data_IF_443092011844
#
_entry.id   IF_443092011844
#
_cell.length_a   1.000
_cell.length_b   1.000
_cell.length_c   1.000
_cell.angle_alpha   90.00
_cell.angle_beta   90.00
_cell.angle_gamma   90.00
#
_symmetry.space_group_name_H-M   'P 1'
#
loop_
_entity.id
_entity.type
_entity.pdbx_description
1 polymer ?
#
# COMPACT_ATOMS: atom_id res chain seq x y z
N UNK A 1 -51.69 50.83 2.15
CA UNK A 1 -50.15 51.16 2.06
C UNK A 1 -49.61 50.22 3.17
N UNK A 2 -49.61 48.40 2.22
CA UNK A 2 -48.61 47.15 2.73
C UNK A 2 -47.32 47.50 3.01
N UNK A 3 -46.91 46.92 4.25
CA UNK A 3 -45.89 47.25 4.40
C UNK A 3 -45.33 45.80 4.17
N UNK A 4 -44.73 45.21 3.24
CA UNK A 4 -43.64 43.96 3.89
C UNK A 4 -42.29 43.73 3.94
N UNK A 5 -42.78 43.09 5.23
CA UNK A 5 -41.60 42.47 5.68
C UNK A 5 -40.68 41.34 5.64
N UNK A 6 -38.99 41.76 4.78
CA UNK A 6 -38.97 40.81 4.36
C UNK A 6 -38.21 40.29 5.71
N UNK A 7 -38.23 38.70 6.07
CA UNK A 7 -37.42 37.90 6.89
C UNK A 7 -36.99 37.46 6.28
N UNK A 8 -35.37 37.86 6.81
CA UNK A 8 -34.15 37.18 6.53
C UNK A 8 -34.11 35.88 7.68
N UNK A 9 -33.79 34.78 6.95
CA UNK A 9 -33.85 33.28 7.33
C UNK A 9 -33.07 33.21 7.43
N UNK A 10 -32.31 33.47 8.31
CA UNK A 10 -30.05 33.08 8.92
C UNK A 10 -30.62 31.64 8.77
N UNK A 11 -29.67 30.81 7.81
CA UNK A 11 -30.07 29.72 7.84
C UNK A 11 -28.66 29.33 9.43
N UNK A 12 -29.53 28.53 10.38
CA UNK A 12 -28.95 28.27 11.84
C UNK A 12 -28.31 26.70 11.36
N UNK A 13 -28.28 26.27 10.46
CA UNK A 13 -27.87 24.70 10.44
C UNK A 13 -25.91 24.91 10.31
N UNK A 14 -25.36 25.81 10.31
CA UNK A 14 -23.77 25.70 10.34
C UNK A 14 -23.59 25.64 11.06
N UNK A 15 -24.17 25.98 12.38
CA UNK A 15 -23.08 26.22 13.82
C UNK A 15 -22.87 24.77 14.74
N UNK A 16 -24.25 24.17 14.22
CA UNK A 16 -24.47 22.58 15.13
C UNK A 16 -22.78 21.52 14.69
N UNK A 17 -22.42 21.62 13.80
CA UNK A 17 -20.71 21.02 13.25
C UNK A 17 -19.40 21.36 13.86
N UNK A 18 -19.47 22.53 14.02
CA UNK A 18 -17.82 23.29 14.42
C UNK A 18 -17.76 22.64 15.81
N UNK A 19 -18.23 22.03 16.35
CA UNK A 19 -17.64 21.64 18.01
C UNK A 19 -16.68 19.98 17.63
N UNK A 20 -16.49 19.44 16.52
CA UNK A 20 -15.47 18.39 16.50
C UNK A 20 -13.75 19.06 17.06
N UNK A 21 -13.73 18.50 17.88
CA UNK A 21 -12.27 19.27 18.52
C UNK A 21 -11.21 19.17 17.32
N UNK A 22 -10.46 20.28 16.44
CA UNK A 22 -9.94 19.65 15.57
C UNK A 22 -8.81 19.73 16.15
N UNK A 23 -8.08 18.32 15.83
CA UNK A 23 -6.67 17.72 15.95
C UNK A 23 -5.48 18.70 15.64
N UNK A 24 -4.35 19.21 15.94
CA UNK A 24 -3.39 19.81 15.00
C UNK A 24 -2.08 19.43 15.57
N UNK A 25 -1.50 19.09 13.88
CA UNK A 25 -0.12 18.70 14.19
C UNK A 25 0.67 19.67 13.00
N UNK A 26 2.17 19.12 13.17
CA UNK A 26 2.79 19.76 12.12
C UNK A 26 2.81 19.42 10.63
N UNK A 27 2.79 18.08 10.91
CA UNK A 27 2.45 17.18 9.58
C UNK A 27 1.26 15.73 9.32
N UNK A 28 0.78 15.76 8.22
CA UNK A 28 0.22 14.71 8.61
C UNK A 28 0.30 13.65 7.14
N UNK A 29 0.65 12.05 7.79
CA UNK A 29 1.09 11.32 6.57
C UNK A 29 -0.11 10.42 6.10
N UNK A 30 -0.46 10.09 4.81
CA UNK A 30 -1.43 9.79 4.45
C UNK A 30 -0.84 8.08 4.28
N UNK A 31 -1.49 6.94 4.84
CA UNK A 31 -0.47 5.92 4.34
C UNK A 31 0.44 5.34 5.53
N UNK A 32 0.13 4.37 6.32
CA UNK A 32 0.73 3.76 7.37
C UNK A 32 2.07 2.64 6.93
N UNK A 33 2.20 2.31 5.36
CA UNK A 33 2.89 1.06 4.88
C UNK A 33 4.73 1.39 5.22
N UNK A 34 5.19 0.53 4.59
CA UNK A 34 6.85 1.19 4.92
C UNK A 34 7.48 2.78 4.77
N UNK A 35 7.21 2.61 3.81
CA UNK A 35 7.79 4.30 3.38
C UNK A 35 7.26 5.60 4.46
N UNK A 36 5.30 5.09 4.75
CA UNK A 36 5.02 6.20 5.81
C UNK A 36 5.24 6.04 7.01
N UNK A 37 5.77 5.06 7.60
CA UNK A 37 6.64 4.53 8.45
C UNK A 37 7.83 5.32 8.66
N UNK A 38 8.78 5.32 7.73
CA UNK A 38 10.36 5.90 8.28
C UNK A 38 10.13 7.21 7.78
N UNK A 39 9.00 7.55 7.03
CA UNK A 39 8.75 9.43 6.77
C UNK A 39 8.76 9.53 8.38
N UNK A 40 7.59 9.16 9.15
CA UNK A 40 7.93 9.10 10.56
C UNK A 40 9.03 9.69 11.48
N UNK A 41 10.22 8.28 11.01
CA UNK A 41 11.39 8.36 11.81
C UNK A 41 12.42 9.63 11.49
N UNK A 42 11.91 9.93 9.82
CA UNK A 42 12.92 11.18 9.19
C UNK A 42 12.37 12.54 9.89
N UNK A 43 11.12 12.72 9.76
CA UNK A 43 10.02 14.08 10.63
C UNK A 43 10.50 14.51 11.85
N UNK A 44 11.03 12.88 12.67
CA UNK A 44 10.91 13.44 13.93
C UNK A 44 12.66 13.56 14.78
N UNK A 45 13.72 13.28 13.63
CA UNK A 45 14.93 13.54 13.35
C UNK A 45 15.00 14.90 13.77
N UNK A 46 14.27 15.96 13.19
CA UNK A 46 13.77 17.36 12.72
C UNK A 46 13.01 17.64 13.60
N UNK A 47 12.52 17.15 14.66
CA UNK A 47 11.13 17.18 15.84
C UNK A 47 10.01 18.19 15.08
N UNK A 48 9.54 17.06 14.13
CA UNK A 48 8.13 17.18 13.28
C UNK A 48 7.25 16.49 13.80
N UNK A 49 6.31 17.13 14.42
CA UNK A 49 5.06 16.30 14.82
C UNK A 49 4.04 15.07 13.58
N UNK A 50 3.82 14.53 14.01
CA UNK A 50 3.23 13.60 12.54
C UNK A 50 1.98 12.80 13.30
N UNK A 51 0.68 13.41 12.49
CA UNK A 51 -0.31 12.28 12.63
C UNK A 51 -0.48 11.48 11.34
N UNK A 52 -0.81 10.06 11.35
CA UNK A 52 -0.62 9.19 10.35
C UNK A 52 -1.73 8.74 10.23
N UNK A 53 -2.38 8.79 8.85
CA UNK A 53 -4.07 8.03 8.60
C UNK A 53 -3.84 7.06 7.80
N UNK A 54 -4.62 6.26 8.22
CA UNK A 54 -4.71 4.56 7.32
C UNK A 54 -6.07 3.94 6.78
N UNK A 55 -6.63 3.58 6.21
CA UNK A 55 -7.58 3.17 5.67
C UNK A 55 -7.53 1.52 6.33
N UNK A 56 -6.29 0.83 6.61
CA UNK A 56 -6.28 -0.44 6.84
C UNK A 56 -6.63 -0.20 8.73
N UNK A 57 -6.40 -1.48 9.36
CA UNK A 57 -6.83 -1.31 10.49
C UNK A 57 -5.92 -1.59 11.67
N UNK A 58 -4.42 -1.86 10.83
CA UNK A 58 -3.06 -1.44 11.61
C UNK A 58 -1.98 -1.17 10.29
N UNK A 59 -0.86 -1.10 10.65
CA UNK A 59 -0.23 -0.65 10.08
C UNK A 59 0.65 -1.39 9.58
N UNK A 60 1.66 -1.17 8.38
CA UNK A 60 2.36 -2.23 7.24
C UNK A 60 2.35 -1.85 6.37
N UNK A 61 0.69 -1.37 6.04
CA UNK A 61 0.38 -1.17 4.10
C UNK A 61 0.57 -2.77 3.40
N UNK A 62 0.98 -2.78 2.45
CA UNK A 62 1.31 -4.10 1.25
C UNK A 62 1.93 -5.23 2.28
N UNK A 63 2.85 -5.03 3.12
CA UNK A 63 3.77 -5.74 3.52
C UNK A 63 3.08 -6.55 4.33
N UNK A 64 2.59 -5.75 5.14
CA UNK A 64 1.48 -6.65 6.52
C UNK A 64 0.33 -7.20 6.15
N UNK A 65 -0.40 -6.69 4.81
CA UNK A 65 -1.57 -7.00 4.27
C UNK A 65 -1.73 -8.17 3.51
N UNK A 66 -0.89 -8.10 2.66
CA UNK A 66 -0.98 -9.14 1.53
C UNK A 66 0.40 -9.87 1.53
N UNK A 67 1.60 -9.84 2.13
CA UNK A 67 2.78 -11.08 1.99
C UNK A 67 3.53 -10.70 3.43
N UNK A 68 2.82 -10.96 4.75
CA UNK A 68 3.60 -10.60 6.18
C UNK A 68 4.63 -11.76 6.26
N UNK A 69 4.63 -12.49 5.62
CA UNK A 69 5.65 -14.01 5.45
C UNK A 69 6.33 -14.33 4.52
N UNK A 70 6.48 -13.13 3.22
CA UNK A 70 7.13 -13.44 2.01
C UNK A 70 8.37 -12.40 2.68
N UNK A 71 9.43 -12.79 2.30
CA UNK A 71 11.07 -12.96 2.51
C UNK A 71 11.51 -11.54 0.74
N UNK A 72 11.71 -10.61 1.67
CA UNK A 72 12.44 -9.24 0.85
C UNK A 72 13.76 -9.07 0.98
N UNK A 73 14.24 -8.89 -0.13
CA UNK A 73 15.93 -9.15 -0.21
C UNK A 73 16.74 -7.92 -0.40
N UNK A 74 15.59 -6.91 -0.85
CA UNK A 74 16.11 -5.72 -1.26
C UNK A 74 16.09 -4.35 0.02
N UNK A 75 16.55 -4.99 1.16
CA UNK A 75 16.44 -3.68 1.99
C UNK A 75 18.00 -3.79 2.21
N UNK A 76 18.25 -2.51 2.27
CA UNK A 76 19.60 -2.78 2.84
C UNK A 76 20.41 -2.98 4.28
N UNK A 77 21.62 -3.75 4.00
CA UNK A 77 21.57 -4.63 5.85
C UNK A 77 20.95 -5.78 6.39
N UNK A 78 20.17 -5.97 5.14
CA UNK A 78 19.44 -7.74 5.81
C UNK A 78 19.73 -8.47 4.65
N UNK A 79 19.72 -9.49 4.70
CA UNK A 79 20.01 -10.28 4.13
C UNK A 79 18.66 -11.15 3.40
N UNK A 80 17.85 -11.07 4.39
CA UNK A 80 16.41 -11.32 3.69
C UNK A 80 15.56 -10.45 5.23
N UNK A 81 14.60 -10.48 5.15
CA UNK A 81 13.89 -9.95 5.67
C UNK A 81 12.47 -10.46 5.80
N UNK A 82 11.72 -10.79 6.43
CA UNK A 82 10.30 -10.90 6.05
C UNK A 82 9.55 -9.13 6.27
N UNK A 83 7.66 -9.49 5.09
CA UNK A 83 7.13 -8.31 5.42
C UNK A 83 6.69 -7.96 6.67
N UNK A 84 6.03 -9.17 7.78
CA UNK A 84 6.31 -8.46 9.07
C UNK A 84 7.64 -7.69 9.74
N UNK A 85 8.63 -8.74 9.64
CA UNK A 85 9.54 -8.10 10.22
C UNK A 85 9.95 -6.66 10.07
N UNK A 86 9.83 -6.68 8.50
CA UNK A 86 10.07 -4.84 8.12
C UNK A 86 9.27 -4.05 8.81
N UNK A 87 7.95 -4.12 8.87
CA UNK A 87 6.57 -3.75 9.74
C UNK A 87 7.14 -3.16 11.31
N UNK A 88 7.35 -4.37 11.50
CA UNK A 88 8.02 -3.87 13.29
C UNK A 88 9.17 -3.20 13.37
N UNK A 89 10.28 -3.38 12.62
CA UNK A 89 11.12 -2.69 12.99
C UNK A 89 11.34 -1.56 12.47
N UNK A 90 10.19 -0.73 11.71
CA UNK A 90 10.04 0.50 11.14
C UNK A 90 9.01 1.07 12.23
N UNK A 91 8.13 0.63 12.88
CA UNK A 91 7.29 0.64 13.88
C UNK A 91 8.28 1.01 15.35
N UNK A 92 9.46 -0.08 15.42
CA UNK A 92 10.43 0.42 16.66
C UNK A 92 10.94 1.64 16.47
N UNK A 93 11.30 1.85 15.41
CA UNK A 93 12.60 2.76 14.80
C UNK A 93 11.54 4.32 14.84
N UNK A 94 9.99 4.17 14.41
CA UNK A 94 9.69 5.29 14.41
C UNK A 94 8.71 6.01 15.98
N UNK A 95 8.80 4.73 16.95
CA UNK A 95 8.11 4.88 18.43
C UNK A 95 8.75 5.61 18.97
N UNK A 96 10.25 6.44 19.52
CA UNK A 96 10.54 7.54 19.83
C UNK A 96 10.18 8.79 19.77
N UNK A 97 9.31 8.55 18.43
CA UNK A 97 8.30 10.31 17.71
C UNK A 97 7.40 10.49 18.61
N UNK A 98 6.65 9.29 19.23
CA UNK A 98 5.41 9.60 19.45
C UNK A 98 4.28 9.48 18.57
N UNK A 99 4.30 8.87 17.32
CA UNK A 99 3.28 9.41 15.99
C UNK A 99 1.55 9.07 16.55
N UNK A 100 0.62 9.79 15.84
CA UNK A 100 -0.62 9.36 16.47
C UNK A 100 -1.14 8.86 14.90
N UNK A 101 -2.02 7.71 15.61
CA UNK A 101 -2.80 6.92 14.28
C UNK A 101 -4.27 6.95 14.20
N UNK A 102 -4.29 7.31 13.23
CA UNK A 102 -5.88 7.17 12.85
C UNK A 102 -5.76 6.16 11.37
N UNK A 103 -6.37 5.01 12.26
CA UNK A 103 -6.74 3.81 11.58
C UNK A 103 -7.95 3.09 11.30
N UNK A 104 -8.38 2.52 10.36
CA UNK A 104 -9.40 2.12 9.69
C UNK A 104 -10.34 3.63 9.29
N UNK A 105 -9.73 4.51 8.55
CA UNK A 105 -10.15 5.75 7.83
C UNK A 105 -9.19 6.42 7.19
N UNK A 106 -10.19 6.80 6.02
CA UNK A 106 -9.45 7.35 4.70
C UNK A 106 -9.65 9.01 4.36
N UNK A 107 -8.39 10.00 4.16
CA UNK A 107 -8.55 11.25 3.81
C UNK A 107 -9.84 11.33 2.64
N UNK A 108 -10.99 11.89 3.23
CA UNK A 108 -12.10 12.41 2.28
C UNK A 108 -11.88 13.97 1.30
N UNK A 109 -11.06 14.50 2.35
CA UNK A 109 -11.20 15.76 1.40
C UNK A 109 -10.61 16.94 2.52
N UNK A 110 -9.36 17.63 1.71
CA UNK A 110 -8.90 18.89 1.99
C UNK A 110 -8.85 20.02 1.56
N UNK A 111 -8.63 21.23 2.97
CA UNK A 111 -9.43 22.34 2.63
C UNK A 111 -7.51 23.51 2.80
N UNK A 112 -7.31 24.15 1.93
CA UNK A 112 -6.24 25.11 2.26
C UNK A 112 -6.70 26.31 3.41
N UNK A 113 -6.62 26.64 4.25
CA UNK A 113 -6.86 27.56 4.96
C UNK A 113 -5.99 28.88 4.72
N UNK A 114 -6.61 30.12 5.14
CA UNK A 114 -5.92 31.38 5.35
C UNK A 114 -4.96 31.18 5.86
N UNK A 115 -4.52 30.40 6.94
CA UNK A 115 -3.01 30.31 7.88
C UNK A 115 -2.21 29.70 6.97
N UNK A 116 -2.44 29.72 5.47
CA UNK A 116 -1.82 28.61 4.86
C UNK A 116 -1.36 26.92 5.12
N UNK A 117 -2.31 26.86 6.35
CA UNK A 117 -2.40 25.62 6.67
C UNK A 117 -3.59 24.44 5.99
N UNK A 118 -3.18 23.06 6.34
CA UNK A 118 -4.25 22.29 5.69
C UNK A 118 -5.06 21.64 6.79
N UNK A 119 -7.06 21.90 6.37
CA UNK A 119 -7.61 21.04 6.77
C UNK A 119 -8.00 19.76 6.26
N UNK A 120 -7.65 18.87 7.19
CA UNK A 120 -7.86 17.14 6.75
C UNK A 120 -9.49 16.42 7.11
N UNK A 121 -10.10 16.52 6.46
CA UNK A 121 -11.12 15.90 6.99
C UNK A 121 -11.18 13.90 6.51
N UNK A 122 -11.35 13.05 7.37
CA UNK A 122 -12.13 11.60 7.24
C UNK A 122 -13.17 11.03 7.38
N UNK A 123 -12.98 9.92 6.32
CA UNK A 123 -14.43 9.36 6.06
C UNK A 123 -15.10 8.91 7.58
N UNK A 124 -14.93 9.23 8.58
CA UNK A 124 -15.28 9.06 10.28
C UNK A 124 -15.76 10.51 10.85
N UNK A 125 -15.48 11.56 9.65
CA UNK A 125 -15.66 12.93 9.69
C UNK A 125 -14.82 13.56 10.77
N UNK A 126 -14.02 12.96 10.90
CA UNK A 126 -12.65 13.85 11.83
C UNK A 126 -11.61 14.75 11.31
N UNK A 127 -11.64 15.90 12.17
CA UNK A 127 -11.09 17.03 11.40
C UNK A 127 -9.59 17.07 11.82
N UNK A 128 -8.38 17.37 11.26
CA UNK A 128 -6.82 17.27 11.67
C UNK A 128 -6.46 18.70 10.76
N UNK A 129 -5.96 19.16 11.37
CA UNK A 129 -5.16 20.63 11.32
C UNK A 129 -3.74 20.25 10.97
N UNK A 130 -2.95 20.77 9.19
CA UNK A 130 -1.43 20.62 9.64
C UNK A 130 -0.67 20.91 8.74
N UNK A 131 0.16 21.89 8.57
CA UNK A 131 1.43 22.60 7.80
C UNK A 131 1.54 21.72 6.78
N UNK A 132 1.78 21.04 6.56
CA UNK A 132 1.78 20.18 5.53
C UNK A 132 1.10 18.43 5.14
N UNK A 133 1.39 17.62 4.12
CA UNK A 133 0.56 17.01 4.30
C UNK A 133 1.57 15.86 3.12
N UNK A 134 1.74 14.64 3.95
CA UNK A 134 2.89 13.56 3.08
C UNK A 134 1.72 12.44 2.36
N UNK A 135 1.59 12.01 1.46
CA UNK A 135 0.88 11.22 0.61
C UNK A 135 1.88 9.68 0.52
N UNK A 136 1.84 8.91 1.06
CA UNK A 136 2.55 8.02 0.59
C UNK A 136 1.46 6.70 0.56
N UNK A 137 0.55 6.85 0.32
CA UNK A 137 -0.63 5.50 0.29
C UNK A 137 -0.04 4.54 -1.06
N UNK A 138 1.21 4.32 -1.29
CA UNK A 138 1.65 3.34 -2.13
C UNK A 138 0.83 2.96 -3.28
N UNK A 139 0.22 2.00 -3.30
CA UNK A 139 -0.64 1.14 -4.79
C UNK A 139 -2.39 2.45 -4.94
N UNK A 140 -2.57 3.44 -3.43
CA UNK A 140 -3.85 3.47 -3.37
C UNK A 140 -4.29 3.09 -2.41
N UNK A 141 -5.77 2.67 -1.99
CA UNK A 141 -6.79 1.81 -2.14
C UNK A 141 -6.51 0.42 -2.89
N UNK A 142 -5.56 -0.36 -1.88
CA UNK A 142 -5.10 -1.82 -3.56
C UNK A 142 -6.22 -3.20 -3.03
N UNK A 143 -7.15 -2.92 -4.25
CA UNK A 143 -7.98 -4.46 -4.25
C UNK A 143 -7.70 -5.51 -5.16
N UNK A 144 -7.04 -6.82 -5.09
CA UNK A 144 -6.66 -7.25 -5.64
C UNK A 144 -7.48 -7.45 -7.01
N UNK A 145 -6.59 -8.08 -7.94
CA UNK A 145 -7.93 -7.83 -9.57
C UNK A 145 -8.38 -9.12 -9.34
N UNK A 146 -10.18 -9.82 -8.90
CA UNK A 146 -10.45 -10.95 -9.07
C UNK A 146 -10.38 -11.52 -10.23
N UNK A 147 -10.56 -12.65 -10.14
CA UNK A 147 -10.97 -14.18 -10.85
C UNK A 147 -12.37 -13.16 -11.83
N UNK A 148 -12.19 -12.79 -12.95
CA UNK A 148 -13.20 -12.89 -14.09
C UNK A 148 -14.41 -14.03 -13.81
N UNK A 149 -14.75 -14.53 -13.19
CA UNK A 149 -15.59 -16.09 -12.84
C UNK A 149 -16.60 -15.57 -11.95
N UNK A 150 -17.81 -15.92 -12.24
CA UNK A 150 -19.18 -15.66 -11.45
C UNK A 150 -19.27 -16.96 -10.47
N UNK A 151 -20.57 -16.56 -9.57
CA UNK A 151 -20.72 -17.36 -8.85
C UNK A 151 -19.52 -18.21 -7.72
N UNK A 152 -18.30 -17.35 -7.49
CA UNK A 152 -17.16 -18.02 -6.75
C UNK A 152 -17.23 -17.30 -5.42
N UNK A 153 -17.94 -16.17 -4.88
CA UNK A 153 -17.69 -15.43 -4.10
C UNK A 153 -17.51 -16.27 -2.55
N UNK A 154 -18.50 -17.65 -2.67
CA UNK A 154 -18.31 -18.16 -1.58
C UNK A 154 -17.07 -19.01 -1.09
N UNK A 155 -16.23 -18.55 -2.17
CA UNK A 155 -15.08 -19.45 -1.83
C UNK A 155 -13.71 -18.67 -1.69
N UNK A 156 -13.92 -17.32 -1.76
CA UNK A 156 -13.09 -16.23 -1.51
C UNK A 156 -12.94 -16.43 -0.02
N UNK A 157 -11.36 -16.12 0.52
CA UNK A 157 -10.91 -16.55 1.66
C UNK A 157 -11.05 -18.02 2.36
N UNK A 158 -11.45 -18.84 1.61
CA UNK A 158 -11.83 -20.31 1.51
C UNK A 158 -10.71 -21.20 1.33
N UNK A 159 -11.20 -21.25 -0.28
CA UNK A 159 -10.41 -22.31 -1.38
C UNK A 159 -9.54 -20.73 -2.00
N UNK A 160 -10.46 -19.52 -2.50
CA UNK A 160 -9.11 -18.66 -3.05
C UNK A 160 -8.93 -17.64 -2.43
N UNK A 161 -7.38 -17.67 -2.54
CA UNK A 161 -6.43 -16.39 -1.74
C UNK A 161 -6.29 -15.95 -2.99
N UNK A 162 -6.27 -14.63 -2.54
CA UNK A 162 -5.79 -13.43 -3.00
C UNK A 162 -4.51 -13.05 -2.88
N UNK A 163 -4.21 -13.17 -1.34
CA UNK A 163 -3.05 -13.20 -0.23
C UNK A 163 -2.64 -13.76 0.39
N UNK A 164 -1.54 -13.64 0.61
CA UNK A 164 -0.98 -15.84 2.05
C UNK A 164 -0.93 -15.01 3.18
N UNK A 165 -1.67 -14.56 3.44
CA UNK A 165 -1.52 -13.74 5.07
C UNK A 165 -1.14 -14.85 6.34
N UNK A 166 -1.22 -16.07 5.93
CA UNK A 166 -0.62 -17.43 7.04
C UNK A 166 0.12 -18.54 5.81
N UNK A 167 0.79 -18.77 6.00
CA UNK A 167 1.94 -20.01 4.89
C UNK A 167 1.27 -21.26 5.80
N UNK A 168 1.01 -21.49 6.94
CA UNK A 168 0.53 -22.70 7.28
C UNK A 168 -0.44 -23.44 7.24
N UNK A 169 -1.28 -22.41 6.74
CA UNK A 169 -2.93 -23.17 6.31
C UNK A 169 -2.52 -24.01 4.89
N UNK A 170 -1.22 -23.60 4.01
CA UNK A 170 -1.29 -24.21 2.70
C UNK A 170 -0.25 -25.22 2.95
N UNK A 171 0.27 -25.52 3.91
CA UNK A 171 1.55 -26.94 3.96
C UNK A 171 1.00 -28.17 3.93
N UNK A 172 1.51 -28.79 2.88
CA UNK A 172 1.52 -30.19 2.32
C UNK A 172 0.27 -30.29 1.42
N UNK A 173 -0.58 -29.10 1.15
CA UNK A 173 -2.04 -28.99 0.42
C UNK A 173 -1.14 -28.40 -1.31
N UNK A 174 -2.30 -29.15 -1.94
CA UNK A 174 -2.62 -28.62 -3.23
C UNK A 174 -2.56 -27.54 -3.59
N UNK A 175 -1.55 -26.78 -4.32
CA UNK A 175 -1.86 -25.66 -4.86
C UNK A 175 -1.89 -25.37 -6.10
N UNK A 176 -2.70 -24.38 -6.48
CA UNK A 176 -2.92 -23.62 -8.42
C UNK A 176 -2.67 -22.34 -8.24
N UNK A 177 -1.10 -21.81 -7.97
CA UNK A 177 -0.77 -20.56 -8.44
C UNK A 177 -0.98 -19.52 -9.64
N UNK A 178 -1.72 -18.87 -9.97
CA UNK A 178 -2.22 -18.10 -11.35
C UNK A 178 -1.58 -16.97 -11.44
N UNK A 179 -0.34 -16.98 -12.45
CA UNK A 179 0.23 -15.42 -12.56
C UNK A 179 1.18 -15.46 -13.24
N UNK A 180 2.04 -14.65 -13.41
CA UNK A 180 3.38 -13.88 -14.40
C UNK A 180 4.27 -12.80 -14.15
N UNK A 181 3.42 -12.39 -12.72
CA UNK A 181 4.69 -11.54 -12.32
C UNK A 181 5.35 -11.77 -11.15
N UNK A 182 6.20 -11.02 -10.12
CA UNK A 182 6.74 -11.60 -9.49
C UNK A 182 6.15 -12.02 -8.22
N UNK A 183 4.95 -11.23 -7.78
CA UNK A 183 3.73 -12.35 -6.73
C UNK A 183 3.96 -13.73 -6.73
N UNK A 184 3.85 -13.58 -8.08
CA UNK A 184 3.37 -15.37 -8.30
C UNK A 184 4.43 -16.13 -8.35
N UNK A 185 5.77 -15.88 -9.35
CA UNK A 185 6.74 -16.40 -9.00
C UNK A 185 7.59 -16.77 -7.04
N UNK A 186 7.78 -15.58 -6.75
CA UNK A 186 7.99 -15.74 -5.73
C UNK A 186 7.42 -16.62 -4.57
N UNK A 187 5.62 -16.50 -4.84
CA UNK A 187 5.18 -17.20 -3.78
C UNK A 187 5.09 -18.76 -4.61
N UNK A 188 5.44 -19.24 -5.81
CA UNK A 188 5.81 -20.29 -6.33
C UNK A 188 7.07 -20.98 -5.85
N UNK A 189 8.24 -19.61 -5.54
CA UNK A 189 9.36 -20.97 -5.19
C UNK A 189 9.45 -20.72 -3.63
N UNK A 190 8.39 -20.09 -2.76
CA UNK A 190 8.62 -20.16 -1.41
C UNK A 190 7.45 -21.21 -0.91
N UNK A 191 6.46 -21.19 -1.60
CA UNK A 191 5.90 -22.25 -1.37
C UNK A 191 5.61 -23.92 -1.34
N UNK A 192 6.92 -23.99 -2.51
CA UNK A 192 7.26 -25.23 -3.39
C UNK A 192 8.13 -25.73 -2.05
N UNK A 193 8.21 -25.33 -1.39
CA UNK A 193 9.11 -25.71 -0.36
C UNK A 193 8.43 -26.67 0.87
N UNK A 194 7.33 -26.64 0.95
CA UNK A 194 6.58 -27.20 1.91
C UNK A 194 4.77 -27.52 0.97
N UNK A 195 4.71 -27.34 0.33
CA UNK A 195 3.33 -27.46 -0.89
C UNK A 195 3.64 -28.30 -2.18
N UNK A 196 3.00 -28.84 -2.44
CA UNK A 196 2.24 -29.41 -3.63
C UNK A 196 2.15 -28.22 -5.20
N UNK A 197 2.84 -27.54 -5.75
CA UNK A 197 2.95 -26.27 -6.44
C UNK A 197 2.03 -26.63 -7.92
N UNK A 198 1.02 -26.00 -8.77
CA UNK A 198 0.93 -26.09 -10.16
C UNK A 198 1.32 -24.29 -10.30
N UNK A 199 2.12 -23.92 -10.72
CA UNK A 199 2.53 -22.70 -11.61
C UNK A 199 1.42 -22.64 -12.92
N UNK A 200 0.04 -21.96 -13.21
CA UNK A 200 -0.20 -21.15 -14.29
C UNK A 200 -0.19 -19.96 -14.73
N UNK A 201 0.56 -19.88 -15.92
CA UNK A 201 0.50 -19.00 -16.54
C UNK A 201 -0.61 -18.63 -18.07
N UNK A 202 -0.83 -17.68 -18.45
CA UNK A 202 -1.55 -17.59 -20.10
C UNK A 202 -0.18 -17.69 -21.12
N UNK A 203 1.04 -17.54 -20.83
CA UNK A 203 2.16 -16.87 -21.57
C UNK A 203 3.48 -18.50 -21.08
N UNK A 204 4.35 -17.83 -22.25
CA UNK A 204 5.42 -18.84 -21.71
C UNK A 204 6.78 -17.64 -21.09
N UNK A 205 6.73 -16.43 -21.58
CA UNK A 205 7.28 -15.30 -20.98
C UNK A 205 7.24 -14.96 -19.63
N UNK A 206 7.75 -14.72 -18.43
CA UNK A 206 7.27 -13.57 -17.15
C UNK A 206 7.68 -12.37 -17.51
N UNK A 207 6.39 -11.84 -16.39
CA UNK A 207 7.06 -10.51 -15.92
C UNK A 207 7.49 -10.16 -14.87
N UNK A 208 8.36 -10.94 -14.22
CA UNK A 208 9.08 -10.83 -12.99
C UNK A 208 10.64 -11.08 -12.90
N UNK A 209 11.05 -10.67 -12.14
CA UNK A 209 12.39 -10.59 -11.77
C UNK A 209 13.46 -11.96 -12.25
N UNK A 210 14.07 -11.53 -13.20
CA UNK A 210 14.90 -12.85 -13.92
C UNK A 210 15.39 -13.74 -12.51
N UNK A 211 15.97 -13.81 -11.58
CA UNK A 211 16.06 -14.52 -10.36
C UNK A 211 15.44 -15.40 -10.42
N UNK A 212 14.08 -14.96 -10.05
CA UNK A 212 12.87 -15.46 -9.61
C UNK A 212 12.39 -16.20 -10.63
N UNK A 213 12.25 -16.11 -12.02
CA UNK A 213 11.80 -16.80 -12.87
C UNK A 213 13.39 -18.09 -12.90
N UNK A 214 14.05 -18.19 -12.87
CA UNK A 214 15.32 -18.67 -13.00
C UNK A 214 14.90 -19.79 -12.01
N UNK A 215 14.97 -19.56 -10.71
CA UNK A 215 14.62 -20.60 -9.26
C UNK A 215 13.27 -21.17 -9.49
N UNK A 216 12.40 -20.76 -10.43
CA UNK A 216 10.96 -21.42 -10.96
C UNK A 216 11.14 -22.42 -12.28
N UNK A 217 11.90 -22.01 -13.12
CA UNK A 217 12.49 -23.03 -13.70
C UNK A 217 13.22 -24.19 -13.59
N UNK A 218 13.98 -23.90 -12.54
CA UNK A 218 14.97 -25.57 -12.00
C UNK A 218 13.99 -25.90 -11.03
N UNK A 219 13.03 -25.31 -10.36
CA UNK A 219 11.82 -25.85 -9.51
C UNK A 219 11.51 -27.20 -10.33
N UNK A 220 10.71 -26.58 -11.43
CA UNK A 220 10.41 -27.12 -12.66
C UNK A 220 11.19 -28.18 -13.24
N UNK A 221 12.19 -28.30 -13.67
CA UNK A 221 13.20 -29.04 -14.05
C UNK A 221 13.44 -30.10 -13.05
N UNK A 222 13.63 -30.21 -12.02
CA UNK A 222 13.75 -31.00 -11.10
C UNK A 222 12.19 -31.61 -10.29
N UNK A 223 11.02 -31.12 -11.29
CA UNK A 223 10.02 -31.72 -10.83
C UNK A 223 9.25 -31.79 -9.03
N UNK A 224 9.56 -30.09 -8.77
CA UNK A 224 8.97 -30.09 -7.35
C UNK A 224 8.25 -28.75 -7.61
N UNK A 225 7.89 -28.11 -8.89
CA UNK A 225 6.72 -27.50 -9.32
C UNK A 225 6.41 -28.00 -10.67
N UNK A 226 5.44 -28.18 -11.17
CA UNK A 226 4.77 -27.96 -12.35
C UNK A 226 4.12 -26.83 -12.87
N UNK A 227 4.73 -26.60 -14.08
CA UNK A 227 4.25 -25.32 -14.82
C UNK A 227 3.30 -25.89 -15.83
N UNK A 228 2.20 -25.07 -16.11
CA UNK A 228 1.24 -25.03 -16.84
C UNK A 228 1.02 -23.72 -17.75
N UNK A 229 0.86 -23.65 -19.18
CA UNK A 229 0.07 -22.55 -20.03
C UNK A 229 -1.17 -23.05 -19.71
N UNK A 230 -2.09 -21.90 -19.63
CA UNK A 230 -3.52 -21.83 -19.62
C UNK A 230 -4.16 -20.59 -18.79
N UNK A 231 -5.57 -20.85 -19.00
CA UNK A 231 -6.22 -19.79 -18.50
C UNK A 231 -7.20 -20.66 -17.76
N UNK A 232 -8.18 -20.03 -16.70
CA UNK A 232 -9.14 -20.54 -16.09
C UNK A 232 -10.34 -20.11 -16.90
N UNK A 233 -11.33 -21.73 -16.76
CA UNK A 233 -12.33 -21.23 -17.49
C UNK A 233 -13.82 -21.31 -16.24
N UNK A 234 -13.81 -22.39 -15.56
CA UNK A 234 -14.66 -22.64 -14.53
C UNK A 234 -14.34 -23.10 -13.23
N UNK A 235 -14.63 -22.71 -12.02
CA UNK A 235 -14.50 -23.35 -10.78
C UNK A 235 -15.61 -24.02 -10.43
N UNK A 236 -15.37 -25.08 -9.37
CA UNK A 236 -16.78 -25.55 -8.78
C UNK A 236 -15.96 -26.09 -7.39
N UNK A 237 -16.96 -25.89 -5.86
CA UNK A 237 -17.05 -26.39 -5.19
C UNK A 237 -17.37 -28.05 -4.80
N UNK A 238 -16.41 -28.91 -4.32
CA UNK A 238 -16.49 -29.91 -4.82
C UNK A 238 -17.17 -30.72 -2.99
N UNK A 239 -17.10 -29.30 -2.32
CA UNK A 239 -18.28 -29.66 -1.10
C UNK A 239 -17.67 -30.40 0.23
N UNK A 240 -15.89 -30.40 -0.51
CA UNK A 240 -14.73 -31.68 0.40
C UNK A 240 -13.91 -30.97 1.13
N UNK A 241 -14.09 -29.90 1.11
CA UNK A 241 -13.05 -29.24 1.12
C UNK A 241 -12.28 -28.30 0.22
N UNK A 242 -12.18 -28.96 -1.17
CA UNK A 242 -11.62 -28.69 -2.20
C UNK A 242 -12.47 -28.01 -3.22
N UNK A 243 -11.53 -27.96 -4.01
CA UNK A 243 -12.01 -26.85 -5.52
C UNK A 243 -11.56 -27.95 -6.70
N UNK A 244 -12.42 -27.89 -7.95
CA UNK A 244 -12.15 -28.27 -9.19
C UNK A 244 -12.09 -27.38 -9.88
N UNK A 245 -11.25 -26.85 -10.67
CA UNK A 245 -10.42 -25.69 -11.53
C UNK A 245 -10.30 -26.65 -12.70
N UNK A 246 -11.33 -25.78 -13.86
CA UNK A 246 -11.24 -26.02 -15.07
C UNK A 246 -10.45 -25.14 -15.88
N UNK A 247 -9.67 -25.75 -16.61
CA UNK A 247 -8.57 -24.66 -17.72
C UNK A 247 -8.54 -24.96 -18.85
N UNK A 248 -8.01 -23.97 -19.58
CA UNK A 248 -7.99 -23.81 -21.22
C UNK A 248 -6.90 -23.67 -21.72
N UNK A 249 -6.26 -24.37 -22.25
CA UNK A 249 -4.58 -24.17 -23.16
C UNK A 249 -5.31 -24.48 -24.64
N UNK A 250 -5.39 -23.15 -25.50
CA UNK A 250 -5.84 -23.39 -26.99
C UNK A 250 -7.24 -24.21 -26.97
N UNK A 251 -7.17 -25.44 -27.67
CA UNK A 251 -8.53 -25.90 -27.46
C UNK A 251 -8.54 -27.70 -26.42
N UNK A 252 -7.32 -27.61 -25.89
CA UNK A 252 -7.03 -28.68 -24.57
C UNK A 252 -7.78 -28.22 -23.45
N UNK A 253 -8.42 -28.65 -22.80
CA UNK A 253 -9.29 -28.44 -21.37
C UNK A 253 -8.65 -29.35 -20.80
N UNK A 254 -8.54 -29.21 -19.51
CA UNK A 254 -7.94 -29.91 -18.12
C UNK A 254 -8.46 -29.17 -17.15
N UNK A 255 -9.20 -30.63 -15.72
CA UNK A 255 -9.43 -30.59 -14.77
C UNK A 255 -8.21 -30.31 -13.94
N UNK A 256 -7.74 -29.98 -12.85
CA UNK A 256 -7.54 -29.52 -11.35
C UNK A 256 -8.09 -29.64 -10.33
N UNK A 257 -7.82 -31.19 -9.37
CA UNK A 257 -8.61 -30.91 -8.06
C UNK A 257 -7.33 -30.27 -6.84
N UNK A 258 -7.64 -29.20 -6.00
CA UNK A 258 -6.66 -28.39 -5.32
C UNK A 258 -7.69 -28.32 -3.99
N UNK A 259 -6.79 -27.71 -3.16
CA UNK A 259 -7.04 -27.60 -2.29
C UNK A 259 -6.97 -25.97 -1.93
N UNK A 260 -6.11 -25.05 -2.18
CA UNK A 260 -6.08 -23.67 -2.90
C UNK A 260 -5.97 -23.18 -3.91
N UNK A 261 -6.45 -22.62 -4.62
CA UNK A 261 -6.48 -21.48 -5.57
C UNK A 261 -5.35 -20.35 -5.25
N UNK A 262 -4.29 -19.70 -5.74
CA UNK A 262 -4.13 -18.25 -5.60
C UNK A 262 -3.66 -17.25 -6.73
N UNK A 263 -4.57 -16.81 -7.21
CA UNK A 263 -4.44 -15.69 -8.39
C UNK A 263 -3.97 -14.44 -8.17
N UNK A 264 -3.02 -14.88 -8.72
CA UNK A 264 -1.53 -13.24 -8.55
C UNK A 264 -1.71 -12.39 -9.68
N UNK A 265 -2.85 -11.62 -10.10
CA UNK A 265 -3.06 -10.78 -11.13
C UNK A 265 -2.60 -9.68 -10.63
N UNK A 266 -1.89 -9.31 -9.74
CA UNK A 266 -1.58 -8.12 -9.73
C UNK A 266 -2.67 -6.93 -8.65
N UNK A 267 -2.31 -5.87 -8.18
CA UNK A 267 -3.52 -4.55 -7.63
C UNK A 267 -3.97 -4.05 -8.56
N UNK A 268 -5.64 -3.53 -7.98
CA UNK A 268 -6.10 -2.28 -9.13
C UNK A 268 -5.67 -1.54 -8.23
N UNK A 269 -4.85 -0.15 -8.79
CA UNK A 269 -4.24 0.79 -7.94
C UNK A 269 -5.25 1.69 -8.10
N UNK A 270 -5.96 2.23 -6.96
CA UNK A 270 -7.36 3.34 -7.20
C UNK A 270 -6.99 4.72 -6.32
N UNK A 271 -6.28 5.96 -6.45
CA UNK A 271 -6.13 7.05 -5.85
C UNK A 271 -7.00 7.05 -4.89
N UNK A 272 -8.21 6.98 -5.87
CA UNK A 272 -9.37 7.45 -4.36
C UNK A 272 -9.85 9.06 -4.33
N UNK A 273 -10.25 9.71 -3.36
CA UNK A 273 -10.24 11.29 -3.29
C UNK A 273 -9.40 12.25 -3.71
N UNK A 274 -7.73 10.94 -3.74
CA UNK A 274 -6.40 12.01 -3.79
C UNK A 274 -6.38 12.10 -5.14
N UNK A 275 -7.41 11.86 -6.18
CA UNK A 275 -7.48 12.14 -7.28
C UNK A 275 -8.27 13.64 -7.81
N UNK A 276 -8.82 13.71 -6.40
CA UNK A 276 -9.50 15.30 -6.55
C UNK A 276 -8.78 16.40 -5.95
N UNK A 277 -7.74 16.01 -5.57
CA UNK A 277 -7.21 17.41 -4.97
C UNK A 277 -6.32 18.50 -5.75
N UNK A 278 -6.67 18.22 -7.15
CA UNK A 278 -5.98 19.17 -8.27
C UNK A 278 -4.74 18.78 -8.10
N UNK A 279 -3.85 17.55 -8.06
CA UNK A 279 -2.38 17.15 -7.38
C UNK A 279 -2.33 16.58 -9.64
N UNK A 280 -0.67 17.63 -9.94
CA UNK A 280 -0.78 16.69 -11.60
C UNK A 280 -0.37 15.25 -11.46
N UNK A 281 -1.41 14.35 -11.94
CA UNK A 281 -1.23 13.50 -12.22
C UNK A 281 -0.39 12.53 -13.20
N UNK A 282 0.16 11.87 -13.62
CA UNK A 282 0.39 10.71 -14.97
C UNK A 282 0.40 9.37 -14.30
N UNK A 283 -0.71 8.78 -15.24
CA UNK A 283 -0.31 7.25 -15.18
C UNK A 283 -1.06 6.92 -14.35
N UNK A 284 -2.08 7.62 -13.40
CA UNK A 284 -2.81 7.79 -11.99
C UNK A 284 -1.34 7.56 -10.44
N UNK A 285 -0.65 8.26 -11.10
CA UNK A 285 0.40 8.30 -10.18
C UNK A 285 0.69 9.79 -10.06
N UNK A 286 0.98 10.34 -8.87
CA UNK A 286 1.78 12.23 -8.42
C UNK A 286 2.76 12.46 -9.27
N UNK A 287 2.77 13.07 -9.78
CA UNK A 287 3.80 13.94 -10.58
C UNK A 287 4.89 14.94 -9.29
N UNK A 288 5.88 14.74 -9.40
CA UNK A 288 7.06 15.25 -7.87
C UNK A 288 8.11 15.86 -8.29
N UNK A 289 8.66 16.88 -7.81
CA UNK A 289 10.11 17.28 -8.01
C UNK A 289 10.88 16.67 -7.27
N UNK A 290 12.07 15.96 -8.02
CA UNK A 290 13.05 14.89 -7.59
C UNK A 290 13.81 15.63 -6.29
N UNK A 291 13.73 16.73 -6.38
CA UNK A 291 15.00 17.10 -5.23
C UNK A 291 14.45 17.08 -3.53
N UNK A 292 13.30 17.40 -3.94
CA UNK A 292 12.19 17.57 -2.55
C UNK A 292 10.74 16.72 -2.31
N UNK A 293 10.29 15.96 -3.54
CA UNK A 293 9.36 15.29 -3.99
C UNK A 293 7.55 16.04 -3.41
N UNK A 294 8.39 17.38 -3.50
CA UNK A 294 6.59 18.08 -3.41
C UNK A 294 6.08 17.98 -4.79
N UNK A 295 4.74 18.32 -4.35
CA UNK A 295 3.95 17.98 -5.53
C UNK A 295 4.07 19.39 -6.13
N UNK A 296 2.32 19.48 -7.51
CA UNK A 296 2.30 20.98 -7.80
C UNK A 296 1.86 21.64 -6.68
N UNK A 297 0.88 21.31 -5.98
CA UNK A 297 0.64 21.75 -4.48
C UNK A 297 1.61 22.00 -3.63
N UNK A 298 2.27 23.12 -3.12
CA UNK A 298 3.14 23.46 -2.10
C UNK A 298 2.48 22.88 -0.81
N UNK A 299 3.67 22.54 -0.28
CA UNK A 299 3.56 21.79 1.52
C UNK A 299 2.17 20.65 0.95
N UNK A 300 2.44 20.04 0.04
CA UNK A 300 1.78 18.53 0.21
C UNK A 300 2.89 18.05 -1.16
N UNK A 301 2.93 16.68 -0.70
CA UNK A 301 4.66 15.93 -0.83
C UNK A 301 3.63 14.17 -1.34
N UNK A 302 4.29 13.62 -2.07
CA UNK A 302 4.38 12.57 -2.75
C UNK A 302 5.40 11.15 -2.47
N UNK A 303 5.36 10.54 -1.34
CA UNK A 303 6.64 9.42 -1.53
C UNK A 303 5.99 7.66 -1.62
N UNK A 304 7.29 7.59 -1.93
CA UNK A 304 6.84 5.54 -2.12
C UNK A 304 6.09 5.86 -3.48
N UNK A 305 5.31 4.26 -3.95
CA UNK A 305 4.88 3.84 -4.84
C UNK A 305 3.79 4.68 -6.21
N UNK A 306 3.02 5.61 -4.88
CA UNK A 306 2.28 6.26 -5.50
C UNK A 306 2.86 7.93 -6.08
N UNK A 307 4.18 7.79 -6.24
CA UNK A 307 4.20 8.74 -7.32
C UNK A 307 4.78 8.91 -8.05
N UNK A 308 5.91 9.43 -9.43
CA UNK A 308 6.14 9.48 -10.15
C UNK A 308 7.51 10.67 -10.84
N UNK A 309 8.28 10.04 -11.05
CA UNK A 309 10.18 10.70 -11.47
C UNK A 309 10.39 10.26 -12.50
N UNK A 310 11.20 10.79 -13.69
CA UNK A 310 11.96 10.17 -14.41
C UNK A 310 12.88 9.69 -13.69
N UNK A 311 13.03 7.77 -13.83
CA UNK A 311 14.03 6.82 -13.67
C UNK A 311 13.37 6.18 -12.24
N UNK A 312 11.75 6.71 -11.86
CA UNK A 312 11.08 6.13 -10.51
C UNK A 312 11.37 4.30 -10.68
N UNK A 313 11.98 3.97 -9.65
CA UNK A 313 11.91 2.82 -9.46
C UNK A 313 11.15 2.47 -8.32
N UNK A 314 9.47 1.52 -8.42
CA UNK A 314 8.85 1.36 -7.30
C UNK A 314 9.32 0.21 -6.15
N UNK A 315 10.43 0.76 -5.65
CA UNK A 315 11.19 -0.23 -4.13
C UNK A 315 10.87 0.77 -2.89
N UNK A 316 11.12 -0.20 -2.00
CA UNK A 316 10.94 0.46 -0.88
C UNK A 316 11.92 0.96 -0.69
N UNK A 317 13.27 0.87 -1.13
CA UNK A 317 14.76 1.69 -0.69
C UNK A 317 14.60 2.63 -1.28
N UNK A 318 13.97 2.95 -2.15
CA UNK A 318 13.34 4.23 -2.99
C UNK A 318 12.36 4.93 -2.44
N UNK A 319 11.57 4.48 -1.84
CA UNK A 319 10.41 5.42 -1.21
C UNK A 319 11.25 6.03 0.54
N UNK A 320 12.53 5.13 0.74
CA UNK A 320 12.95 5.35 2.03
C UNK A 320 14.10 6.41 2.19
N UNK A 321 14.59 6.27 1.02
CA UNK A 321 15.63 7.81 0.20
C UNK A 321 14.72 9.47 -0.08
N UNK A 322 13.54 9.28 -0.59
CA UNK A 322 12.29 9.99 -1.06
C UNK A 322 12.11 10.47 0.25
N UNK A 323 11.75 9.94 1.53
CA UNK A 323 11.13 10.26 3.05
C UNK A 323 12.40 11.20 3.60
N UNK A 324 13.62 10.94 3.34
CA UNK A 324 14.43 11.51 4.00
C UNK A 324 14.90 13.04 2.97
N UNK A 325 14.44 13.10 2.04
CA UNK A 325 14.96 14.54 1.32
C UNK A 325 13.32 15.36 1.16
N UNK A 326 12.01 14.65 1.23
CA UNK A 326 11.00 15.30 1.82
C UNK A 326 10.94 15.94 3.52
N UNK A 327 11.44 15.29 4.24
CA UNK A 327 11.59 15.65 5.59
C UNK A 327 12.06 16.88 5.42
N UNK A 328 13.52 17.19 5.12
CA UNK A 328 14.32 18.63 5.06
C UNK A 328 13.47 19.51 4.10
N UNK A 329 12.28 19.26 3.35
CA UNK A 329 11.41 20.33 2.88
C UNK A 329 10.37 20.48 3.97
N UNK A 330 9.65 19.27 4.18
CA UNK A 330 8.57 19.78 5.67
C UNK A 330 9.20 20.67 6.63
N UNK A 331 10.33 20.49 6.59
CA UNK A 331 10.75 21.61 7.72
C UNK A 331 10.80 23.23 7.49
N UNK A 332 10.84 23.82 6.12
CA UNK A 332 11.02 24.93 6.03
C UNK A 332 9.53 25.41 6.07
N UNK A 333 8.51 24.76 5.99
CA UNK A 333 7.22 25.13 6.30
C UNK A 333 6.65 24.85 7.42
N UNK A 334 7.01 24.11 8.30
CA UNK A 334 7.26 23.95 9.86
C UNK A 334 7.80 24.92 10.72
N UNK A 335 8.75 25.56 10.34
CA UNK A 335 9.80 26.12 10.73
C UNK A 335 10.13 26.85 9.72
N UNK A 336 9.25 28.34 9.25
CA UNK A 336 9.80 29.12 8.19
C UNK A 336 11.15 29.81 8.82
N UNK A 337 11.26 30.10 10.05
CA UNK A 337 12.12 31.21 11.09
C UNK A 337 13.14 31.06 10.92
N UNK A 338 13.44 29.75 11.07
CA UNK A 338 14.33 28.70 11.61
C UNK A 338 15.33 28.05 10.14
N UNK A 339 16.43 28.31 10.70
CA UNK A 339 17.70 27.89 9.73
C UNK A 339 17.56 25.93 10.11
N UNK A 340 17.58 25.25 8.93
CA UNK A 340 17.52 23.75 8.94
C UNK A 340 19.25 23.57 9.42
N UNK A 341 19.86 23.06 10.05
CA UNK A 341 21.28 22.42 10.12
C UNK A 341 21.22 20.86 10.04
N UNK A 342 21.62 20.47 9.11
CA UNK A 342 21.51 18.70 8.85
C UNK A 342 22.67 18.49 10.05
N UNK A 343 21.93 17.73 10.42
CA UNK A 343 23.15 16.75 11.98
C UNK A 343 22.90 15.03 11.20
N UNK A 344 24.00 14.68 11.92
CA UNK A 344 23.97 13.12 11.63
C UNK A 344 23.23 12.64 12.85
N UNK A 345 22.66 11.36 12.55
CA UNK A 345 21.80 10.63 13.63
C UNK A 345 22.97 10.26 14.34
N UNK A 346 24.09 9.90 14.27
CA UNK A 346 25.20 9.92 15.75
C UNK A 346 24.95 11.01 17.05
N UNK A 347 24.34 11.95 16.52
CA UNK A 347 25.01 13.10 17.06
C UNK A 347 23.07 13.44 17.99
N UNK A 348 22.30 12.54 17.84
CA UNK A 348 20.97 12.84 18.17
C UNK A 348 20.62 12.69 19.44
N UNK A 349 20.23 13.32 20.70
CA UNK A 349 20.04 12.66 21.94
C UNK A 349 18.58 12.37 22.12
N UNK A 350 17.79 11.85 20.67
CA UNK A 350 16.65 11.35 21.09
C UNK A 350 16.57 10.13 20.53
N UNK A 351 17.53 9.41 20.17
CA UNK A 351 17.52 7.95 19.77
C UNK A 351 18.48 7.33 20.73
#
# INVERSE_FOLDING_TARGET
>A
KLHIRHVFYRNSNKSCYLNAMIEKTDVVIIGAGPVGLFAIFELGLLNISCHVIDNLDKPGGQCAELYPEKPIYDIPSRVSITGQELTDDLLAQAKPFRPVYHLSQQVEQIEKLESNEWLLTTSVNKSIQAKCIVIAAGAGSFVPRKLPIKDIEHLEEKNILYAVRNKSILEGKKLLIVGGGDSALDWTNELSKSSNVTLMHRRKEFKASPDSVSKMLELEKNKKVSFLMGQIQNIEDLNNGKIRVETKDNDKSTNFEVDYLLPFFGLKMELGPIANWGLNLEENLIAVDTEKFETSVPSIFAIGDINTYPGKLKLILSGFHESALMAQECFKYCYPDKRNIFRYTTSSKEL
#
